data_IF_242707492606
#
_entry.id   IF_242707492606
#
_cell.length_a   1.000
_cell.length_b   1.000
_cell.length_c   1.000
_cell.angle_alpha   90.00
_cell.angle_beta   90.00
_cell.angle_gamma   90.00
#
_symmetry.space_group_name_H-M   'P 1'
#
loop_
_entity.id
_entity.type
_entity.pdbx_description
1 polymer ?
#
# COMPACT_ATOMS: atom_id res chain seq x y z
N UNK A 1 -41.72 -66.77 10.81
CA UNK A 1 -40.95 -67.33 9.96
C UNK A 1 -39.37 -67.01 9.48
N UNK A 2 -38.60 -67.76 9.50
CA UNK A 2 -37.65 -68.09 8.93
C UNK A 2 -36.47 -66.67 8.67
N UNK A 3 -35.52 -67.24 9.23
CA UNK A 3 -33.98 -67.27 9.24
C UNK A 3 -33.15 -66.97 9.25
N UNK A 4 -31.84 -66.94 10.15
CA UNK A 4 -30.75 -67.16 10.58
C UNK A 4 -29.94 -66.80 9.32
N UNK A 5 -28.65 -66.35 9.31
CA UNK A 5 -27.29 -67.22 10.41
C UNK A 5 -26.01 -65.53 10.30
N UNK A 6 -25.52 -65.78 11.68
CA UNK A 6 -23.95 -64.79 12.11
C UNK A 6 -23.19 -66.28 10.94
N UNK A 7 -22.15 -65.43 10.48
CA UNK A 7 -20.55 -66.16 10.21
C UNK A 7 -19.88 -65.54 9.77
N UNK A 8 -19.17 -64.44 10.80
CA UNK A 8 -17.60 -64.92 10.75
C UNK A 8 -16.31 -64.70 9.82
N UNK A 9 -15.32 -63.83 10.20
CA UNK A 9 -14.45 -63.00 9.66
C UNK A 9 -13.63 -63.94 9.32
N UNK A 10 -12.59 -64.05 8.25
CA UNK A 10 -11.03 -64.09 8.58
C UNK A 10 -10.35 -62.89 8.77
N UNK A 11 -9.42 -62.96 9.16
CA UNK A 11 -8.06 -62.25 8.67
C UNK A 11 -7.19 -62.70 8.12
N UNK A 12 -6.61 -62.24 7.10
CA UNK A 12 -5.09 -62.37 6.54
C UNK A 12 -3.71 -61.38 6.75
N UNK A 13 -2.90 -61.98 7.19
CA UNK A 13 -1.81 -61.32 7.36
C UNK A 13 -0.89 -62.22 6.22
N UNK A 14 0.15 -61.45 5.54
CA UNK A 14 1.58 -62.00 5.72
C UNK A 14 2.14 -61.36 4.45
N UNK A 15 3.75 -60.62 4.73
CA UNK A 15 4.99 -60.20 4.31
C UNK A 15 5.34 -60.27 2.83
N UNK A 16 6.07 -58.68 2.45
CA UNK A 16 7.27 -58.36 2.26
C UNK A 16 7.91 -59.70 1.62
N UNK A 17 8.90 -58.94 0.83
CA UNK A 17 10.61 -58.90 0.08
C UNK A 17 10.24 -57.98 -0.83
N UNK A 18 10.72 -56.70 -1.35
CA UNK A 18 12.31 -56.44 -1.01
C UNK A 18 13.56 -56.53 -1.89
N UNK A 19 13.54 -55.41 -2.32
CA UNK A 19 14.88 -55.22 -3.20
C UNK A 19 15.08 -53.57 -3.53
N UNK A 20 16.23 -53.46 -2.69
CA UNK A 20 16.98 -51.88 -2.55
C UNK A 20 17.59 -51.70 -3.74
N UNK A 21 17.20 -49.98 -3.77
CA UNK A 21 18.39 -49.47 -4.61
C UNK A 21 18.72 -48.09 -3.82
N UNK A 22 19.76 -48.40 -3.52
CA UNK A 22 21.00 -47.08 -3.27
C UNK A 22 21.39 -45.81 -4.09
N UNK A 23 21.75 -45.08 -3.63
CA UNK A 23 22.64 -43.79 -3.98
C UNK A 23 21.70 -43.00 -4.24
N UNK A 24 21.43 -41.86 -3.56
CA UNK A 24 23.01 -40.92 -3.58
C UNK A 24 22.49 -39.70 -1.92
N UNK A 25 23.11 -40.07 -1.18
CA UNK A 25 23.59 -38.87 0.21
C UNK A 25 23.65 -37.55 -0.43
N UNK A 26 22.16 -36.99 -1.21
CA UNK A 26 21.61 -35.57 -1.07
C UNK A 26 22.08 -34.92 0.18
N UNK A 27 23.25 -33.95 -0.02
CA UNK A 27 23.60 -33.34 1.17
C UNK A 27 21.79 -32.51 2.10
N UNK A 28 22.33 -32.97 3.44
CA UNK A 28 20.90 -31.85 4.28
C UNK A 28 20.99 -30.47 4.01
N UNK A 29 20.23 -30.33 2.91
CA UNK A 29 19.35 -29.21 2.38
C UNK A 29 17.58 -29.12 3.51
N UNK A 30 17.98 -28.96 4.74
CA UNK A 30 17.44 -27.89 5.13
C UNK A 30 16.75 -26.77 4.16
N UNK A 31 15.17 -27.16 4.12
CA UNK A 31 14.56 -25.47 3.25
C UNK A 31 15.02 -24.00 3.90
N UNK A 32 15.66 -23.98 2.96
CA UNK A 32 16.17 -22.39 3.48
C UNK A 32 14.78 -21.46 3.18
N UNK A 33 14.53 -20.90 4.77
CA UNK A 33 13.25 -20.09 5.01
C UNK A 33 13.81 -19.09 3.99
N UNK A 34 12.72 -18.11 3.29
CA UNK A 34 12.87 -17.20 2.42
C UNK A 34 13.99 -16.17 3.19
N UNK A 35 14.78 -15.68 2.05
CA UNK A 35 15.77 -14.27 2.32
C UNK A 35 14.79 -13.24 2.62
N UNK A 36 15.51 -12.25 3.99
CA UNK A 36 14.70 -10.77 4.40
C UNK A 36 15.45 -9.81 4.16
N UNK A 37 16.02 -9.45 2.85
CA UNK A 37 16.48 -8.16 2.65
C UNK A 37 15.36 -7.10 2.98
N UNK A 38 15.43 -5.79 3.36
CA UNK A 38 15.29 -5.26 4.08
C UNK A 38 13.51 -4.97 4.24
N UNK A 39 13.48 -5.68 5.66
CA UNK A 39 12.36 -6.55 6.21
C UNK A 39 11.21 -5.07 6.30
N UNK A 40 11.34 -3.92 5.64
CA UNK A 40 10.23 -3.25 5.73
C UNK A 40 10.12 -2.58 4.27
N UNK A 41 9.73 -3.04 3.46
CA UNK A 41 10.11 -1.66 2.15
C UNK A 41 9.48 -0.67 1.86
N UNK A 42 8.62 0.09 3.31
CA UNK A 42 8.16 1.24 3.64
C UNK A 42 7.27 1.61 4.25
N UNK A 43 6.56 2.63 5.03
CA UNK A 43 5.46 2.35 5.52
C UNK A 43 5.01 3.78 5.09
N UNK A 44 3.80 3.56 4.68
CA UNK A 44 2.79 4.72 3.65
C UNK A 44 1.88 4.91 5.00
N UNK A 45 1.44 6.69 5.15
CA UNK A 45 0.85 6.79 5.87
C UNK A 45 -0.65 7.54 4.57
N UNK A 46 -1.85 7.05 4.29
CA UNK A 46 -2.74 7.95 3.52
C UNK A 46 -3.65 8.66 4.47
N UNK A 47 -3.44 9.74 4.49
CA UNK A 47 -4.32 11.02 5.04
C UNK A 47 -4.90 11.66 4.05
N UNK A 48 -6.48 11.64 4.08
CA UNK A 48 -7.68 11.60 3.73
C UNK A 48 -8.59 12.82 4.62
N UNK A 49 -8.23 13.94 5.27
CA UNK A 49 -9.18 14.73 6.32
C UNK A 49 -9.08 15.57 4.56
N UNK A 50 -10.60 15.73 4.95
CA UNK A 50 -10.79 17.51 4.21
C UNK A 50 -11.56 18.61 4.98
N UNK A 51 -10.76 19.83 4.40
CA UNK A 51 -11.47 21.10 5.31
C UNK A 51 -12.38 21.51 4.48
N UNK A 52 -12.80 21.30 3.01
CA UNK A 52 -13.68 22.03 2.54
C UNK A 52 -14.61 21.06 1.63
N UNK A 53 -14.00 20.72 0.33
CA UNK A 53 -15.22 19.29 -0.27
C UNK A 53 -14.45 17.93 0.10
N UNK A 54 -15.58 17.43 -0.18
CA UNK A 54 -15.37 15.75 0.22
C UNK A 54 -15.86 15.09 -0.43
N UNK A 55 -14.51 14.57 -1.42
CA UNK A 55 -14.84 13.86 -2.97
C UNK A 55 -14.94 12.81 -1.78
N UNK A 56 -16.49 11.96 -3.19
CA UNK A 56 -17.07 11.40 -2.91
C UNK A 56 -16.16 9.29 -2.77
N UNK A 57 -15.22 9.36 -4.00
CA UNK A 57 -14.26 8.37 -4.37
C UNK A 57 -13.16 8.09 -3.08
N UNK A 58 -12.92 9.01 -2.04
CA UNK A 58 -11.94 8.74 -1.34
C UNK A 58 -11.90 8.20 -0.48
N UNK A 59 -13.26 7.33 -0.29
CA UNK A 59 -13.35 6.25 1.05
C UNK A 59 -12.29 4.96 -0.22
N UNK A 60 -13.12 5.11 -1.15
CA UNK A 60 -13.19 3.77 -2.36
C UNK A 60 -11.30 3.82 -2.17
N UNK A 61 -10.63 4.93 -2.69
CA UNK A 61 -9.10 5.02 -2.65
C UNK A 61 -8.64 4.86 -1.64
N UNK A 62 -8.60 4.95 -0.74
CA UNK A 62 -8.07 4.95 0.72
C UNK A 62 -8.14 3.29 0.86
N UNK A 63 -9.78 2.47 0.72
CA UNK A 63 -9.54 1.38 0.95
C UNK A 63 -9.02 0.42 -0.15
N UNK A 64 -8.83 0.92 -1.39
CA UNK A 64 -7.73 0.17 -2.48
C UNK A 64 -6.37 0.64 -1.78
N UNK A 65 -5.67 1.69 -1.50
CA UNK A 65 -4.35 1.79 -1.04
C UNK A 65 -4.17 1.04 -0.19
N UNK A 66 -4.99 0.35 1.26
CA UNK A 66 -4.78 -0.19 2.27
C UNK A 66 -4.71 -1.77 1.70
N UNK A 67 -5.58 -2.04 1.06
CA UNK A 67 -5.67 -3.56 0.48
C UNK A 67 -4.31 -4.05 -0.05
N UNK A 68 -3.66 -2.70 -0.90
CA UNK A 68 -2.08 -3.23 -1.32
C UNK A 68 -1.21 -3.54 -0.68
N UNK A 69 -1.59 -3.16 0.47
CA UNK A 69 -0.56 -3.74 1.95
C UNK A 69 0.49 -4.97 1.62
N UNK A 70 -0.12 -5.87 1.34
CA UNK A 70 -0.03 -7.27 1.19
C UNK A 70 0.79 -7.61 -0.14
N UNK A 71 0.44 -7.38 -1.28
CA UNK A 71 1.09 -7.56 -2.66
C UNK A 71 2.18 -6.21 -2.49
N UNK A 72 2.53 -5.35 -1.62
CA UNK A 72 2.86 -4.38 -2.17
C UNK A 72 4.47 -4.83 -1.13
N UNK A 73 4.39 -5.37 0.16
CA UNK A 73 4.95 -5.32 1.43
C UNK A 73 5.13 -4.50 2.18
N UNK A 74 4.37 -3.65 1.98
CA UNK A 74 4.38 -2.13 2.60
C UNK A 74 3.43 -1.93 3.80
N UNK A 75 3.65 -1.61 4.74
CA UNK A 75 2.44 -1.19 5.55
C UNK A 75 1.46 0.02 5.22
N UNK A 76 0.44 -0.21 4.83
CA UNK A 76 -0.47 1.43 4.59
C UNK A 76 -1.09 1.25 5.16
N UNK A 77 -1.69 2.73 6.22
CA UNK A 77 -2.44 3.08 7.01
C UNK A 77 -2.80 3.99 6.68
N UNK A 78 -4.52 3.97 7.46
CA UNK A 78 -5.28 5.49 6.28
C UNK A 78 -5.74 6.37 7.61
N UNK A 79 -5.46 7.07 7.69
CA UNK A 79 -5.97 8.47 8.84
C UNK A 79 -6.95 9.66 7.94
N UNK A 80 -8.17 9.97 8.83
CA UNK A 80 -8.52 11.44 8.63
C UNK A 80 -8.59 12.01 9.83
N UNK A 81 -7.53 11.95 11.12
CA UNK A 81 -7.25 12.57 11.94
C UNK A 81 -6.25 13.07 11.96
N UNK A 82 -6.84 14.89 12.27
CA UNK A 82 -5.08 16.00 12.06
C UNK A 82 -3.99 15.53 13.17
N UNK A 83 -4.62 15.13 14.32
CA UNK A 83 -3.88 14.42 15.28
C UNK A 83 -2.47 13.58 14.79
N UNK A 84 -3.09 13.05 14.06
CA UNK A 84 -1.52 11.55 13.36
C UNK A 84 -0.59 12.29 12.53
N UNK A 85 -0.94 13.62 12.23
CA UNK A 85 -0.04 14.58 11.44
C UNK A 85 1.32 14.42 12.13
N UNK A 86 1.31 14.67 14.08
CA UNK A 86 2.11 14.68 14.73
C UNK A 86 2.53 13.86 15.67
N UNK A 87 1.69 12.42 15.54
CA UNK A 87 1.75 11.39 16.63
C UNK A 87 2.30 9.90 15.72
N UNK A 88 2.08 9.85 14.92
CA UNK A 88 2.03 8.53 13.64
C UNK A 88 3.21 9.19 12.45
N UNK A 89 3.11 9.89 12.14
CA UNK A 89 3.66 10.75 10.36
C UNK A 89 5.11 10.41 10.81
N UNK A 90 5.87 10.68 11.77
CA UNK A 90 7.24 10.08 11.92
C UNK A 90 7.92 8.94 11.68
N UNK A 91 7.01 7.29 11.83
CA UNK A 91 6.82 6.28 11.63
C UNK A 91 6.76 6.19 10.19
N UNK A 92 6.74 6.93 9.37
CA UNK A 92 6.16 7.11 7.88
C UNK A 92 6.90 7.23 7.13
N UNK A 93 7.62 6.55 5.78
CA UNK A 93 8.29 7.24 4.89
C UNK A 93 7.80 7.76 3.97
N UNK A 94 6.56 7.33 3.40
CA UNK A 94 5.58 8.54 2.35
C UNK A 94 4.01 9.09 3.14
N UNK A 95 3.65 10.11 2.65
CA UNK A 95 2.85 10.56 3.16
C UNK A 95 1.48 10.77 1.95
N UNK A 96 0.66 9.76 1.76
CA UNK A 96 -0.20 10.34 0.35
C UNK A 96 -1.29 11.31 0.94
N UNK A 97 -1.41 11.95 0.13
CA UNK A 97 -2.71 13.03 -0.06
C UNK A 97 -3.54 12.74 -0.90
N UNK A 98 -4.78 11.89 -0.09
CA UNK A 98 -5.81 11.45 -0.85
C UNK A 98 -7.29 12.40 -0.97
N UNK A 99 -7.05 13.69 -2.11
CA UNK A 99 -8.18 14.43 -2.10
C UNK A 99 -8.33 15.20 -0.85
N UNK A 100 -7.27 15.76 -0.26
CA UNK A 100 -7.50 16.58 0.50
C UNK A 100 -7.32 17.97 0.43
N UNK A 101 -8.60 19.16 0.79
CA UNK A 101 -8.52 19.95 -0.09
C UNK A 101 -8.42 20.73 1.08
N UNK A 102 -7.74 22.46 1.07
CA UNK A 102 -8.02 23.35 2.19
C UNK A 102 -7.39 22.82 3.30
N UNK A 103 -6.37 21.93 3.38
CA UNK A 103 -5.56 21.33 4.81
C UNK A 103 -5.91 22.08 5.87
N UNK A 104 -5.65 24.00 5.43
CA UNK A 104 -5.49 24.39 6.66
C UNK A 104 -6.85 24.53 7.64
N UNK A 105 -7.39 23.83 7.45
CA UNK A 105 -8.70 24.15 7.80
C UNK A 105 -8.49 22.77 8.76
N UNK A 106 -8.24 22.02 8.41
CA UNK A 106 -7.78 20.59 9.04
C UNK A 106 -6.42 21.31 10.22
N UNK A 107 -5.34 21.46 9.62
CA UNK A 107 -4.10 21.60 10.54
C UNK A 107 -3.95 23.07 11.00
N UNK A 108 -3.53 23.23 12.07
CA UNK A 108 -2.93 24.23 12.98
C UNK A 108 -1.39 24.40 12.63
N UNK A 109 -0.77 25.44 12.77
CA UNK A 109 0.38 25.57 12.62
C UNK A 109 1.33 24.58 13.27
N UNK A 110 1.30 23.75 14.66
CA UNK A 110 2.16 23.03 14.86
C UNK A 110 2.08 21.67 13.62
N UNK A 111 1.02 20.88 13.15
CA UNK A 111 0.66 19.84 12.26
C UNK A 111 1.64 20.49 10.88
N UNK A 112 1.06 21.57 10.33
CA UNK A 112 1.89 22.35 9.17
C UNK A 112 3.39 22.02 9.39
N UNK A 113 4.02 22.49 9.97
CA UNK A 113 5.42 22.40 10.79
C UNK A 113 5.84 20.62 10.91
N UNK A 114 4.98 20.34 11.01
CA UNK A 114 5.72 18.60 11.68
C UNK A 114 5.64 17.66 10.16
N UNK A 115 4.88 18.14 9.41
CA UNK A 115 4.70 17.87 7.79
C UNK A 115 6.16 18.42 6.96
N UNK A 116 6.39 19.68 7.33
CA UNK A 116 7.62 20.39 6.47
C UNK A 116 8.93 20.10 7.25
N UNK A 117 8.77 19.61 8.24
CA UNK A 117 10.02 18.90 9.36
C UNK A 117 10.68 17.29 8.69
N UNK A 118 9.46 16.55 8.83
CA UNK A 118 8.95 15.61 8.20
C UNK A 118 9.09 15.48 6.46
N UNK A 119 9.15 16.34 5.61
CA UNK A 119 10.16 15.95 4.59
C UNK A 119 11.18 16.35 4.24
N UNK A 120 11.74 17.87 5.15
CA UNK A 120 13.49 17.96 5.10
C UNK A 120 14.11 17.02 5.37
N UNK A 121 13.50 15.79 6.27
CA UNK A 121 14.07 14.33 6.75
C UNK A 121 14.58 13.31 5.97
N UNK A 122 13.77 13.62 4.69
CA UNK A 122 13.32 12.63 4.05
C UNK A 122 12.42 11.80 3.52
N UNK A 123 11.35 12.39 3.88
CA UNK A 123 9.70 11.95 3.46
C UNK A 123 9.06 12.17 2.50
N UNK A 124 8.24 11.19 1.89
CA UNK A 124 7.61 11.93 0.65
C UNK A 124 6.46 11.83 0.20
N UNK A 125 5.86 12.89 -0.24
CA UNK A 125 4.74 13.41 -0.36
C UNK A 125 4.29 12.37 -1.97
N UNK A 126 2.73 12.21 -1.64
CA UNK A 126 2.18 11.75 -3.31
C UNK A 126 0.87 12.22 -2.61
N UNK A 127 0.44 13.38 -3.84
CA UNK A 127 -0.92 14.43 -3.47
C UNK A 127 -1.38 13.75 -4.56
N UNK A 128 -2.55 13.25 -4.46
CA UNK A 128 -3.48 12.88 -5.28
C UNK A 128 -5.20 13.56 -5.82
N UNK A 129 -5.18 13.99 -6.81
CA UNK A 129 -6.29 14.60 -7.27
C UNK A 129 -6.77 16.28 -6.52
N UNK A 130 -7.48 16.22 -5.80
CA UNK A 130 -7.61 17.31 -5.24
C UNK A 130 -6.99 18.31 -3.88
N UNK A 131 -5.72 17.43 -3.48
CA UNK A 131 -4.70 17.65 -2.77
C UNK A 131 -4.31 18.82 -3.18
N UNK A 132 -4.19 19.97 -4.38
CA UNK A 132 -3.75 20.99 -4.28
C UNK A 132 -4.95 22.06 -4.18
N UNK A 133 -6.33 21.59 -4.43
CA UNK A 133 -7.68 22.11 -4.36
C UNK A 133 -7.43 22.83 -3.17
N UNK A 134 -7.47 24.71 -3.05
CA UNK A 134 -7.98 25.85 -2.27
C UNK A 134 -7.06 25.54 -1.01
N UNK A 135 -5.16 25.52 -1.38
CA UNK A 135 -4.66 25.01 0.00
C UNK A 135 -4.01 26.76 0.07
N UNK A 136 -4.72 27.67 0.12
CA UNK A 136 -4.66 29.25 0.53
C UNK A 136 -3.28 29.98 1.25
N UNK A 137 -3.32 29.06 2.46
CA UNK A 137 -2.71 29.36 3.64
C UNK A 137 -1.43 28.88 3.71
N UNK A 138 -0.90 27.81 3.02
CA UNK A 138 0.36 26.86 3.24
C UNK A 138 1.30 27.08 1.94
N UNK A 139 1.84 28.73 2.00
CA UNK A 139 2.70 28.77 1.17
C UNK A 139 3.90 27.75 0.82
N UNK A 140 4.52 26.83 1.63
CA UNK A 140 5.22 25.74 1.99
C UNK A 140 4.74 24.36 0.62
N UNK A 141 3.79 24.58 1.01
CA UNK A 141 2.82 23.27 -0.18
C UNK A 141 2.53 23.48 -1.61
N UNK A 142 2.42 25.07 -1.62
CA UNK A 142 2.05 25.86 -3.05
C UNK A 142 3.46 25.53 -3.66
N UNK A 143 4.53 25.59 -3.15
CA UNK A 143 5.72 25.84 -3.32
C UNK A 143 6.16 24.76 -3.85
N UNK A 144 5.59 23.57 -2.91
CA UNK A 144 6.68 22.59 -3.51
C UNK A 144 5.50 21.89 -4.54
N UNK A 145 4.54 21.70 -4.64
CA UNK A 145 3.17 21.75 -5.74
C UNK A 145 3.66 22.09 -6.94
N UNK A 146 4.19 23.42 -7.46
CA UNK A 146 4.90 24.03 -8.00
C UNK A 146 3.66 24.48 -9.03
N UNK A 147 2.24 24.63 -8.49
CA UNK A 147 1.16 24.86 -8.92
C UNK A 147 -0.02 25.15 -8.25
N UNK A 148 -0.98 25.75 -8.72
CA UNK A 148 -2.66 26.15 -7.90
C UNK A 148 -3.63 25.56 -8.52
N UNK A 149 -4.55 25.29 -8.08
CA UNK A 149 -5.48 25.05 -8.72
C UNK A 149 -6.79 26.53 -9.22
N UNK A 150 -6.81 26.01 -10.62
CA UNK A 150 -7.56 27.41 -11.28
C UNK A 150 -9.18 26.88 -11.65
N UNK A 151 -8.92 25.82 -12.03
CA UNK A 151 -10.54 25.38 -12.62
C UNK A 151 -10.68 23.54 -12.20
N UNK A 152 -12.12 23.10 -12.73
CA UNK A 152 -11.88 21.84 -13.02
C UNK A 152 -12.38 21.83 -14.57
N UNK A 153 -12.35 20.49 -15.12
CA UNK A 153 -12.99 20.47 -16.65
C UNK A 153 -14.44 19.57 -16.49
N UNK A 154 -15.10 19.53 -17.17
CA UNK A 154 -16.13 17.86 -17.50
C UNK A 154 -15.41 16.87 -17.32
N UNK A 155 -16.26 15.64 -16.94
CA UNK A 155 -15.87 14.16 -16.23
C UNK A 155 -15.82 13.74 -17.40
N UNK A 156 -14.71 13.55 -18.17
CA UNK A 156 -14.50 12.54 -19.61
C UNK A 156 -13.54 12.18 -19.72
N UNK A 157 -12.93 11.09 -20.24
CA UNK A 157 -12.25 10.12 -20.52
C UNK A 157 -11.04 11.04 -21.42
N UNK A 158 -9.70 11.33 -20.62
CA UNK A 158 -8.70 11.56 -21.40
C UNK A 158 -7.35 10.86 -22.08
N UNK A 159 -6.65 10.94 -22.87
CA UNK A 159 -5.47 10.30 -23.03
C UNK A 159 -4.36 11.02 -22.55
N UNK A 160 -3.82 10.23 -21.61
CA UNK A 160 -2.06 10.60 -20.93
C UNK A 160 -1.03 10.05 -21.83
N UNK A 161 -0.04 11.21 -22.05
CA UNK A 161 1.08 10.69 -23.34
C UNK A 161 2.18 11.11 -22.95
N UNK A 162 2.96 9.71 -22.12
CA UNK A 162 4.26 10.04 -21.78
C UNK A 162 5.72 10.56 -22.81
N UNK A 163 6.02 11.39 -22.31
CA UNK A 163 7.29 12.39 -23.13
C UNK A 163 8.47 11.41 -23.12
N UNK A 164 8.77 11.46 -24.66
CA UNK A 164 9.53 10.47 -25.22
C UNK A 164 11.08 10.32 -24.18
N UNK A 165 11.15 11.29 -24.02
CA UNK A 165 13.08 11.95 -23.06
C UNK A 165 12.39 11.35 -21.53
N UNK A 166 11.12 11.10 -21.32
CA UNK A 166 11.19 10.33 -19.64
C UNK A 166 10.73 9.16 -19.56
N UNK A 167 11.10 8.58 -20.96
CA UNK A 167 10.51 7.16 -21.11
C UNK A 167 11.39 5.92 -20.04
N UNK A 168 12.54 6.37 -19.34
CA UNK A 168 13.26 5.84 -18.41
C UNK A 168 13.23 5.96 -17.09
N UNK A 169 12.30 6.83 -16.77
CA UNK A 169 11.61 7.73 -15.71
C UNK A 169 11.45 5.99 -14.70
N UNK A 170 10.96 6.12 -13.47
CA UNK A 170 10.81 4.58 -12.69
C UNK A 170 9.05 4.71 -12.64
N UNK A 171 8.80 5.79 -12.40
CA UNK A 171 7.35 6.29 -12.51
C UNK A 171 6.69 6.02 -13.75
N UNK A 172 6.43 5.69 -14.95
CA UNK A 172 6.64 5.54 -16.39
C UNK A 172 7.24 4.87 -17.00
N UNK A 173 7.96 4.19 -17.20
CA UNK A 173 8.61 3.14 -17.43
C UNK A 173 7.95 1.67 -17.83
N UNK A 174 7.63 1.89 -19.16
CA UNK A 174 6.41 0.22 -19.18
C UNK A 174 5.48 1.40 -19.38
N UNK A 175 4.61 2.10 -19.14
CA UNK A 175 3.56 2.90 -19.40
C UNK A 175 3.52 3.65 -21.03
N UNK A 176 3.13 3.32 -21.94
CA UNK A 176 2.89 3.73 -23.34
C UNK A 176 3.33 2.90 -24.23
#
# INVERSE_FOLDING_TARGET
MISLRHTLLPLLVLAIVGSAVAVAHGADTKPKAPDRGPKNLGSVLVFSGTGWYRHPETVAVSGWLARLSGDLGMQVDVSETPKDIESILPKYKVLVLNNCTEMTALFDAKQMKAVEDWYQKGGGIVALHASLVRQTNWAWFNELAGCDFDSDSEFLPARVVVDPAAKNHPAVKGAG
#
